data_IF_433228092314
#
_entry.id   IF_433228092314
#
_cell.length_a   1.000
_cell.length_b   1.000
_cell.length_c   1.000
_cell.angle_alpha   90.00
_cell.angle_beta   90.00
_cell.angle_gamma   90.00
#
_symmetry.space_group_name_H-M   'P 1'
#
loop_
_entity.id
_entity.type
_entity.pdbx_description
1 polymer ?
#
# COMPACT_ATOMS: atom_id res chain seq x y z
N UNK A 1 14.97 9.03 -1.96
CA UNK A 1 13.86 8.22 -2.87
C UNK A 1 14.10 7.08 -1.33
N UNK A 2 12.84 6.85 -0.91
CA UNK A 2 12.61 5.66 -0.17
C UNK A 2 11.81 4.59 -0.32
N UNK A 3 11.41 4.00 -0.01
CA UNK A 3 11.15 2.55 -0.19
C UNK A 3 10.08 2.18 1.31
N UNK A 4 8.51 1.46 0.97
CA UNK A 4 7.46 1.43 1.57
C UNK A 4 6.85 0.12 1.45
N UNK A 5 7.11 -0.45 2.95
CA UNK A 5 6.59 -1.94 2.23
C UNK A 5 5.15 -1.82 3.47
N UNK A 6 3.94 -2.14 2.80
CA UNK A 6 2.93 -1.77 3.94
C UNK A 6 2.26 -3.68 3.82
N UNK A 7 2.00 -3.97 4.42
CA UNK A 7 1.64 -5.65 5.02
C UNK A 7 0.65 -5.82 5.33
N UNK A 8 -0.32 -6.74 4.69
CA UNK A 8 -2.06 -6.93 4.82
C UNK A 8 -2.56 -8.17 4.62
N UNK A 9 -2.68 -8.14 5.38
CA UNK A 9 -3.74 -10.05 5.60
C UNK A 9 -5.28 -9.87 5.47
N UNK A 10 -5.68 -10.31 3.98
CA UNK A 10 -7.22 -10.09 3.58
C UNK A 10 -8.41 -11.15 3.90
N UNK A 11 -9.18 -11.30 3.88
CA UNK A 11 -10.28 -11.98 4.11
C UNK A 11 -10.44 -13.18 3.31
N UNK A 12 -10.61 -14.54 3.59
CA UNK A 12 -10.55 -14.97 2.59
C UNK A 12 -12.19 -14.96 1.79
N UNK A 13 -11.50 -14.81 0.35
CA UNK A 13 -12.64 -14.05 -0.64
C UNK A 13 -13.28 -12.73 -0.76
N UNK A 14 -12.39 -11.82 -0.35
CA UNK A 14 -12.03 -10.74 -0.73
C UNK A 14 -10.97 -10.51 -1.40
N UNK A 15 -10.16 -10.90 -1.71
CA UNK A 15 -8.44 -11.10 -2.66
C UNK A 15 -8.57 -10.16 -4.05
N UNK A 16 -9.71 -10.93 -4.74
CA UNK A 16 -10.21 -10.24 -6.01
C UNK A 16 -10.41 -8.70 -5.73
N UNK A 17 -11.09 -8.32 -4.58
CA UNK A 17 -11.71 -6.69 -4.11
C UNK A 17 -10.19 -5.99 -3.69
N UNK A 18 -9.78 -6.58 -2.97
CA UNK A 18 -8.52 -6.25 -2.29
C UNK A 18 -7.45 -5.65 -3.76
N UNK A 19 -7.38 -6.60 -4.68
CA UNK A 19 -6.43 -6.37 -5.82
C UNK A 19 -6.86 -5.31 -7.03
N UNK A 20 -8.42 -4.98 -6.67
CA UNK A 20 -8.57 -3.86 -7.54
C UNK A 20 -8.63 -2.86 -6.70
N UNK A 21 -8.76 -2.77 -5.40
CA UNK A 21 -8.56 -1.18 -4.55
C UNK A 21 -7.44 -0.53 -5.00
N UNK A 22 -6.01 -1.63 -4.73
CA UNK A 22 -5.02 -1.22 -5.13
C UNK A 22 -4.75 -0.60 -6.58
N UNK A 23 -5.03 -1.21 -7.46
CA UNK A 23 -5.08 -0.57 -8.79
C UNK A 23 -5.51 0.96 -8.88
N UNK A 24 -6.85 0.70 -8.39
CA UNK A 24 -7.60 2.01 -8.26
C UNK A 24 -6.54 3.34 -7.78
N UNK A 25 -6.09 2.82 -6.31
CA UNK A 25 -5.36 4.23 -5.34
C UNK A 25 -4.15 3.90 -6.17
N UNK A 26 -3.39 3.11 -6.72
CA UNK A 26 -1.99 3.70 -7.94
C UNK A 26 -2.12 4.70 -8.91
N UNK A 27 -3.62 4.63 -9.88
CA UNK A 27 -3.96 5.06 -10.66
C UNK A 27 -4.08 6.77 -10.00
N UNK A 28 -4.66 6.70 -8.74
CA UNK A 28 -4.71 7.95 -8.63
C UNK A 28 -3.53 8.36 -7.80
N UNK A 29 -2.74 7.73 -6.77
CA UNK A 29 -1.46 8.44 -6.43
C UNK A 29 -0.57 8.95 -7.93
N UNK A 30 -0.03 8.32 -9.01
CA UNK A 30 0.08 8.89 -10.08
C UNK A 30 -0.17 9.61 -10.54
N UNK A 31 -1.10 10.07 -10.94
CA UNK A 31 -2.11 11.06 -11.29
C UNK A 31 -2.06 12.76 -10.30
N UNK A 32 -1.71 12.31 -8.82
CA UNK A 32 -1.76 13.31 -8.23
C UNK A 32 -0.89 14.12 -7.68
N UNK A 33 0.59 13.81 -8.55
CA UNK A 33 1.97 14.78 -8.41
C UNK A 33 2.17 14.56 -6.31
N UNK A 34 1.96 13.48 -5.74
CA UNK A 34 2.29 13.88 -4.33
C UNK A 34 3.33 13.26 -4.16
N UNK A 35 4.79 12.88 -4.78
CA UNK A 35 5.73 11.97 -4.51
C UNK A 35 5.93 10.41 -4.26
N UNK A 36 4.52 10.17 -4.66
CA UNK A 36 4.54 8.78 -4.89
C UNK A 36 4.95 8.30 -6.59
N UNK A 37 6.03 7.73 -6.51
CA UNK A 37 6.99 7.23 -7.50
C UNK A 37 6.20 5.91 -8.50
N UNK A 38 6.47 4.89 -7.67
CA UNK A 38 5.78 3.25 -8.24
C UNK A 38 5.09 2.26 -6.84
N UNK A 39 4.03 1.86 -7.62
CA UNK A 39 3.73 0.61 -6.60
C UNK A 39 3.33 -0.73 -7.06
N UNK A 40 4.19 -1.65 -6.40
CA UNK A 40 3.93 -3.30 -6.92
C UNK A 40 2.95 -4.30 -5.65
N UNK A 41 2.22 -4.92 -5.82
CA UNK A 41 1.41 -5.85 -4.93
C UNK A 41 1.68 -6.67 -5.32
N UNK A 42 2.26 -7.36 -4.32
CA UNK A 42 2.67 -8.90 -4.35
C UNK A 42 1.97 -10.15 -3.29
N UNK A 43 1.92 -11.11 -3.45
CA UNK A 43 0.80 -12.07 -2.82
C UNK A 43 1.54 -13.07 -2.69
N UNK A 44 1.87 -13.34 -1.09
CA UNK A 44 2.43 -14.69 -0.51
C UNK A 44 2.04 -16.01 -1.55
N UNK A 45 3.20 -16.58 -1.89
CA UNK A 45 2.89 -17.40 -2.56
C UNK A 45 2.18 -18.72 -1.51
N UNK A 46 2.85 -18.67 -0.48
CA UNK A 46 2.55 -20.02 0.73
C UNK A 46 1.21 -19.78 1.36
N UNK A 47 0.85 -18.52 1.42
CA UNK A 47 -0.64 -17.78 1.98
C UNK A 47 -1.14 -16.71 1.18
N UNK A 48 -2.26 -17.48 0.08
CA UNK A 48 -2.61 -16.16 -0.70
C UNK A 48 -3.45 -15.09 -0.53
N UNK A 49 -4.12 -15.25 1.21
CA UNK A 49 -4.35 -14.18 1.42
C UNK A 49 -3.59 -12.84 2.22
N UNK A 50 -2.23 -13.18 2.26
CA UNK A 50 -0.96 -12.52 2.58
C UNK A 50 -0.74 -11.29 1.71
N UNK A 51 -0.75 -10.20 1.65
CA UNK A 51 -0.26 -9.32 0.68
C UNK A 51 0.65 -8.50 1.14
N UNK A 52 1.75 -8.20 0.07
CA UNK A 52 2.57 -6.99 0.03
C UNK A 52 2.62 -5.74 -0.72
N UNK A 53 2.36 -4.69 0.10
CA UNK A 53 2.56 -3.33 -1.60
C UNK A 53 3.89 -2.70 -0.99
N UNK A 54 4.79 -3.01 -2.35
CA UNK A 54 6.00 -2.40 -1.97
C UNK A 54 6.19 -1.05 -2.65
N UNK A 55 6.25 0.16 -2.20
CA UNK A 55 5.76 1.43 -3.00
C UNK A 55 7.15 2.21 -2.84
N UNK A 56 7.52 3.27 -3.15
CA UNK A 56 8.51 3.95 -3.38
C UNK A 56 8.20 5.58 -4.03
N UNK A 57 8.65 6.36 -3.06
CA UNK A 57 8.45 7.74 -3.24
C UNK A 57 9.32 8.60 -2.64
N UNK A 58 9.46 9.69 -3.18
CA UNK A 58 9.99 10.93 -3.39
C UNK A 58 11.01 10.96 -1.93
N UNK A 59 10.30 10.85 -1.22
CA UNK A 59 10.91 11.12 0.26
C UNK A 59 9.80 10.96 1.34
N UNK A 60 10.80 11.01 2.55
CA UNK A 60 9.68 10.49 3.89
C UNK A 60 8.42 11.48 3.78
N UNK A 61 8.58 12.44 3.69
CA UNK A 61 7.37 13.70 3.75
C UNK A 61 6.70 12.88 3.13
N UNK A 62 6.69 13.28 1.70
CA UNK A 62 5.76 12.73 0.85
C UNK A 62 4.71 11.63 1.42
N UNK A 63 5.61 10.32 1.64
CA UNK A 63 4.48 9.33 2.47
C UNK A 63 3.95 9.38 3.35
N UNK A 64 4.65 10.26 4.10
CA UNK A 64 3.89 10.70 5.57
C UNK A 64 2.32 11.58 5.21
N UNK A 65 2.76 12.90 4.25
CA UNK A 65 1.65 13.30 4.08
C UNK A 65 0.01 12.32 3.47
N UNK A 66 0.69 11.50 2.64
CA UNK A 66 0.19 10.54 2.31
C UNK A 66 -0.72 10.10 3.02
N UNK A 67 -0.20 9.12 4.59
CA UNK A 67 -0.45 8.75 5.31
C UNK A 67 -2.04 9.42 6.17
N UNK A 68 -1.65 10.42 6.13
CA UNK A 68 -2.47 11.90 7.05
C UNK A 68 -3.60 12.43 6.06
N UNK A 69 -3.51 12.15 4.84
CA UNK A 69 -4.40 12.54 3.69
C UNK A 69 -5.72 12.18 3.75
N UNK A 70 -7.15 12.76 3.44
CA UNK A 70 -8.57 11.87 3.19
C UNK A 70 -8.64 10.69 2.35
N UNK A 71 -7.75 10.79 1.17
CA UNK A 71 -8.16 9.74 0.70
C UNK A 71 -7.32 8.22 0.94
N UNK A 72 -5.75 8.49 1.63
CA UNK A 72 -5.84 7.19 2.75
C UNK A 72 -6.56 6.97 3.45
N UNK A 73 -7.28 7.96 4.02
CA UNK A 73 -8.29 7.40 5.31
C UNK A 73 -9.10 6.93 4.32
N UNK A 74 -10.08 7.35 3.72
CA UNK A 74 -11.36 6.43 2.99
C UNK A 74 -10.96 5.17 2.53
N UNK A 75 -9.49 5.37 1.78
CA UNK A 75 -9.61 3.38 1.79
C UNK A 75 -9.14 2.82 3.15
N UNK A 76 -8.85 3.15 4.21
CA UNK A 76 -8.42 2.42 5.05
C UNK A 76 -9.88 1.84 5.71
N UNK A 77 -10.42 3.38 5.57
CA UNK A 77 -11.76 2.65 6.33
C UNK A 77 -12.89 1.85 5.51
N UNK A 78 -12.55 1.80 4.21
CA UNK A 78 -13.23 0.62 3.85
C UNK A 78 -12.57 -0.39 3.70
N UNK A 79 -11.05 -0.24 3.75
CA UNK A 79 -10.16 -1.65 3.72
C UNK A 79 -10.45 -2.43 5.37
N UNK A 80 -11.01 -1.58 5.94
CA UNK A 80 -11.42 -2.43 7.56
C UNK A 80 -12.52 -3.76 7.45
N UNK A 81 -12.84 -3.52 6.12
CA UNK A 81 -14.22 -4.47 5.74
C UNK A 81 -13.58 -5.63 5.50
N UNK A 82 -12.44 -5.83 4.69
CA UNK A 82 -11.89 -6.66 3.94
C UNK A 82 -10.69 -7.48 4.66
N UNK A 83 -10.17 -6.44 5.55
CA UNK A 83 -8.69 -6.73 5.83
C UNK A 83 -8.92 -7.70 7.54
N UNK A 84 -7.69 -8.63 7.41
CA UNK A 84 -7.92 -9.47 8.60
C UNK A 84 -6.78 -8.94 9.88
N UNK A 85 -7.08 -8.57 10.98
CA UNK A 85 -6.04 -7.97 12.03
C UNK A 85 -5.48 -6.84 11.82
N UNK A 86 -4.44 -6.51 12.13
CA UNK A 86 -3.68 -5.18 11.79
C UNK A 86 -2.95 -4.65 10.78
N UNK A 87 -3.20 -3.87 10.03
CA UNK A 87 -1.77 -4.16 8.81
C UNK A 87 -0.59 -3.39 9.40
N UNK A 88 0.52 -2.92 8.87
CA UNK A 88 1.47 -2.74 9.44
C UNK A 88 2.13 -2.08 8.19
N UNK A 89 3.27 -1.18 8.18
CA UNK A 89 4.08 -0.93 7.51
C UNK A 89 5.22 -0.96 8.19
N UNK A 90 6.59 -0.50 7.12
CA UNK A 90 8.06 -0.38 7.35
C UNK A 90 8.46 0.29 5.83
N UNK A 91 9.50 1.19 6.56
CA UNK A 91 10.15 2.22 5.56
C UNK A 91 11.33 1.91 5.41
N UNK A 92 12.39 2.12 4.39
CA UNK A 92 13.23 1.38 3.72
C UNK A 92 13.99 2.04 2.86
N UNK A 93 15.25 2.17 3.39
CA UNK A 93 15.92 2.97 2.34
C UNK A 93 17.07 2.05 1.62
N UNK A 94 17.09 2.34 0.02
CA UNK A 94 18.27 1.62 -0.44
C UNK A 94 19.73 1.97 -0.05
N UNK A 95 20.71 1.13 0.08
CA UNK A 95 22.00 1.50 0.85
C UNK A 95 23.08 1.34 -0.98
N UNK A 96 23.44 2.49 -1.00
CA UNK A 96 24.27 2.42 -2.35
C UNK A 96 25.49 1.82 -1.96
N UNK A 97 26.09 0.26 -2.35
CA UNK A 97 27.56 -0.51 -2.21
C UNK A 97 28.09 -0.42 -3.60
#
# INVERSE_FOLDING_TARGET
>A
MINVGLYYKVKPGHESEFEEIFKKVVDVLKSSNVGFIDGKLYKNVDNPSEYLIYSEWKDLESFRKFMLSRDFKSTTDYGKQIIEGRPYHRIFQEINT
#
